data_IF_829363485525
#
_entry.id   IF_829363485525
#
_cell.length_a   1.000
_cell.length_b   1.000
_cell.length_c   1.000
_cell.angle_alpha   90.00
_cell.angle_beta   90.00
_cell.angle_gamma   90.00
#
_symmetry.space_group_name_H-M   'P 1'
#
loop_
_entity.id
_entity.type
_entity.pdbx_description
1 polymer ?
#
# COMPACT_ATOMS: atom_id res chain seq x y z
N UNK A 1 22.80 -67.27 -35.07
CA UNK A 1 23.10 -67.00 -34.15
C UNK A 1 23.92 -65.53 -34.15
N UNK A 2 23.89 -64.31 -33.87
CA UNK A 2 24.82 -63.11 -33.55
C UNK A 2 23.80 -62.21 -32.98
N UNK A 3 23.82 -62.47 -31.31
CA UNK A 3 23.73 -61.52 -30.29
C UNK A 3 24.53 -60.54 -30.99
N UNK A 4 23.66 -59.05 -30.43
CA UNK A 4 24.94 -58.18 -30.10
C UNK A 4 24.17 -56.68 -29.09
N UNK A 5 23.95 -56.91 -28.30
CA UNK A 5 23.67 -56.26 -26.52
C UNK A 5 23.50 -54.73 -26.93
N UNK A 6 22.54 -54.36 -25.93
CA UNK A 6 22.01 -53.09 -26.11
C UNK A 6 22.96 -51.52 -25.60
N UNK A 7 22.96 -50.44 -26.43
CA UNK A 7 23.44 -49.26 -25.91
C UNK A 7 22.29 -48.62 -25.29
N UNK A 8 22.52 -48.74 -24.12
CA UNK A 8 21.43 -48.09 -23.16
C UNK A 8 22.17 -46.84 -23.25
N UNK A 9 21.42 -45.93 -23.49
CA UNK A 9 21.68 -44.35 -23.91
C UNK A 9 20.90 -44.04 -22.45
N UNK A 10 21.29 -43.66 -21.38
CA UNK A 10 20.73 -43.32 -20.55
C UNK A 10 21.05 -41.96 -20.42
N UNK A 11 19.44 -41.22 -21.15
CA UNK A 11 18.80 -40.39 -20.52
C UNK A 11 18.27 -40.25 -19.77
N UNK A 12 19.42 -39.72 -18.38
CA UNK A 12 18.70 -38.55 -17.61
C UNK A 12 17.93 -37.37 -17.85
N UNK A 13 17.03 -37.41 -17.73
CA UNK A 13 16.01 -36.68 -17.99
C UNK A 13 16.01 -35.81 -16.85
N UNK A 14 16.79 -34.86 -16.44
CA UNK A 14 16.46 -34.00 -15.51
C UNK A 14 15.45 -33.00 -16.32
N UNK A 15 14.37 -32.97 -15.39
CA UNK A 15 13.72 -32.12 -14.84
C UNK A 15 14.29 -31.10 -14.21
N UNK A 16 14.34 -30.36 -14.60
CA UNK A 16 14.43 -28.21 -14.35
C UNK A 16 12.86 -28.11 -14.22
N UNK A 17 12.37 -28.39 -12.73
CA UNK A 17 11.64 -27.46 -12.15
C UNK A 17 12.12 -26.17 -11.77
N UNK A 18 11.30 -25.45 -12.51
CA UNK A 18 11.66 -24.05 -12.83
C UNK A 18 10.85 -23.75 -11.59
N UNK A 19 11.23 -23.16 -10.71
CA UNK A 19 10.70 -22.93 -9.51
C UNK A 19 10.30 -21.11 -9.87
N UNK A 20 9.25 -21.03 -10.54
CA UNK A 20 8.53 -19.59 -11.16
C UNK A 20 8.30 -19.40 -9.76
N UNK A 21 9.24 -18.67 -8.65
CA UNK A 21 9.04 -17.59 -7.47
C UNK A 21 8.05 -16.45 -7.83
N UNK A 22 6.97 -16.40 -7.82
CA UNK A 22 5.84 -15.35 -7.61
C UNK A 22 5.97 -14.54 -6.41
N UNK A 23 7.00 -13.37 -7.18
CA UNK A 23 7.45 -12.68 -5.92
C UNK A 23 6.08 -11.73 -5.55
N UNK A 24 5.07 -12.19 -4.59
CA UNK A 24 3.99 -11.30 -4.31
C UNK A 24 4.33 -10.44 -4.08
N UNK A 25 3.98 -8.94 -4.35
CA UNK A 25 4.14 -7.87 -3.90
C UNK A 25 3.62 -7.74 -2.62
N UNK A 26 4.93 -6.79 -1.61
CA UNK A 26 4.68 -6.74 -0.83
C UNK A 26 3.63 -5.69 -0.50
N UNK A 27 2.72 -6.02 0.37
CA UNK A 27 1.22 -4.67 0.39
C UNK A 27 2.30 -3.93 1.63
N UNK A 28 2.52 -2.26 1.20
CA UNK A 28 2.70 -1.23 1.63
C UNK A 28 1.76 -0.53 3.15
N UNK A 29 1.93 -0.76 3.80
CA UNK A 29 0.94 0.56 4.80
C UNK A 29 1.91 1.61 5.24
N UNK A 30 1.48 2.85 4.73
CA UNK A 30 1.90 3.88 5.27
C UNK A 30 1.39 4.45 6.36
N UNK A 31 1.50 4.56 7.83
CA UNK A 31 1.25 4.78 8.56
C UNK A 31 1.38 6.34 9.30
N UNK A 32 0.39 7.14 9.56
CA UNK A 32 0.88 8.49 9.97
C UNK A 32 -0.03 9.01 10.85
N UNK A 33 0.92 9.22 12.36
CA UNK A 33 0.29 8.98 13.79
C UNK A 33 0.18 10.64 13.75
N UNK A 34 -1.01 11.35 14.43
CA UNK A 34 -0.99 12.52 15.16
C UNK A 34 -1.96 12.92 16.23
N UNK A 35 -1.92 13.70 16.84
CA UNK A 35 -2.18 13.75 18.49
C UNK A 35 -2.62 15.35 18.51
N UNK A 36 -1.76 16.35 17.76
CA UNK A 36 -2.16 18.00 18.21
C UNK A 36 -2.76 18.68 17.15
N UNK A 37 -3.47 19.56 17.41
CA UNK A 37 -3.68 20.77 16.72
C UNK A 37 -2.65 21.29 15.39
N UNK A 38 -1.54 21.18 16.23
CA UNK A 38 -0.47 21.28 15.12
C UNK A 38 -0.08 20.22 14.20
N UNK A 39 -0.04 18.79 14.49
CA UNK A 39 -0.07 17.63 13.62
C UNK A 39 -1.59 17.51 13.37
N UNK A 40 -2.56 17.80 13.12
CA UNK A 40 -3.53 17.97 12.55
C UNK A 40 -3.69 18.66 11.47
N UNK A 41 -2.88 20.24 11.84
CA UNK A 41 -2.82 20.95 10.63
C UNK A 41 -1.40 20.61 9.82
N UNK A 42 -0.63 20.08 10.32
CA UNK A 42 0.49 19.50 8.70
C UNK A 42 0.17 18.20 8.37
N UNK A 43 -1.01 17.08 9.40
CA UNK A 43 -1.81 16.30 8.27
C UNK A 43 -2.50 16.93 6.95
N UNK A 44 -3.24 18.02 7.20
CA UNK A 44 -3.64 18.63 6.42
C UNK A 44 -3.05 19.01 5.05
N UNK A 45 -1.91 19.81 5.42
CA UNK A 45 -0.43 20.61 4.73
C UNK A 45 -0.33 19.46 3.65
N UNK A 46 -0.13 18.48 4.13
CA UNK A 46 0.17 17.29 2.77
C UNK A 46 -0.57 17.06 2.29
N UNK A 47 -1.80 17.13 2.15
CA UNK A 47 -2.67 16.53 1.42
C UNK A 47 -2.81 17.44 0.52
N UNK A 48 -2.87 18.80 1.08
CA UNK A 48 -2.92 20.20 -0.19
C UNK A 48 -1.80 19.81 -1.08
N UNK A 49 -0.69 19.78 -0.43
CA UNK A 49 0.94 19.25 -1.37
C UNK A 49 0.64 18.21 -2.32
N UNK A 50 -0.17 17.36 -1.88
CA UNK A 50 -0.28 15.98 -3.07
C UNK A 50 -1.31 16.33 -3.79
N UNK A 51 -1.75 17.25 -3.94
CA UNK A 51 -2.81 18.05 -4.99
C UNK A 51 -2.17 17.85 -6.23
N UNK A 52 -0.95 18.69 -5.74
CA UNK A 52 0.16 19.06 -7.30
C UNK A 52 1.66 17.73 -7.69
N UNK A 53 1.49 17.55 -6.40
CA UNK A 53 2.99 16.96 -5.77
C UNK A 53 2.47 15.36 -5.41
N UNK A 54 1.95 14.22 -5.84
CA UNK A 54 1.11 13.03 -5.80
C UNK A 54 2.47 12.38 -4.89
N UNK A 55 2.08 11.46 -3.78
CA UNK A 55 3.40 10.73 -2.69
C UNK A 55 4.27 9.69 -3.84
N UNK A 56 3.21 9.09 -4.70
CA UNK A 56 3.82 8.17 -5.47
C UNK A 56 3.92 8.54 -7.21
N UNK A 57 4.65 7.31 -7.90
CA UNK A 57 4.84 7.71 -8.66
C UNK A 57 4.13 6.64 -9.84
N UNK A 58 4.20 6.48 -10.91
CA UNK A 58 3.21 5.81 -11.92
C UNK A 58 4.12 4.24 -12.13
N UNK A 59 4.96 3.95 -11.13
CA UNK A 59 4.80 2.43 -11.00
C UNK A 59 4.57 1.73 -9.35
N UNK A 60 4.35 3.03 -8.57
CA UNK A 60 3.92 2.44 -7.36
C UNK A 60 2.00 2.79 -7.23
N UNK A 61 1.36 2.80 -8.11
CA UNK A 61 -0.13 3.42 -7.84
C UNK A 61 -0.58 2.20 -7.22
N UNK A 62 -1.27 2.35 -6.31
CA UNK A 62 -2.23 1.06 -5.71
C UNK A 62 -1.60 0.15 -4.99
N UNK A 63 -0.08 0.18 -4.46
CA UNK A 63 0.22 -0.31 -3.75
C UNK A 63 0.27 -0.58 -2.08
N UNK A 64 0.06 1.07 -1.96
CA UNK A 64 -0.20 1.03 -0.58
C UNK A 64 -1.65 1.32 0.26
N UNK A 65 -1.76 0.72 1.82
CA UNK A 65 -2.46 1.02 2.59
C UNK A 65 -1.92 2.12 3.08
N UNK A 66 -2.95 3.49 3.35
CA UNK A 66 -2.88 4.77 4.20
C UNK A 66 -3.95 4.65 5.83
N UNK A 67 -2.85 4.38 6.60
CA UNK A 67 -3.94 4.48 7.48
C UNK A 67 -2.78 6.17 8.36
N UNK A 68 -4.30 6.74 8.97
CA UNK A 68 -3.71 8.16 9.90
C UNK A 68 -4.51 7.09 10.87
N UNK A 69 -3.67 7.47 11.56
CA UNK A 69 -3.55 7.40 13.30
C UNK A 69 -4.15 8.66 14.37
N UNK A 70 -4.96 8.77 15.03
CA UNK A 70 -5.49 9.59 16.15
C UNK A 70 -4.86 9.07 17.15
N UNK A 71 -4.00 9.97 17.96
CA UNK A 71 -3.89 9.34 19.24
C UNK A 71 -5.05 9.08 20.30
N UNK A 72 -5.96 10.01 20.28
CA UNK A 72 -7.07 10.12 21.28
C UNK A 72 -8.53 9.80 20.58
N UNK A 73 -9.72 9.67 21.21
CA UNK A 73 -10.54 9.87 20.47
C UNK A 73 -10.92 11.02 19.43
N UNK A 74 -10.94 10.73 17.89
CA UNK A 74 -11.75 11.18 17.05
C UNK A 74 -12.99 12.48 17.40
N UNK A 75 -13.78 11.80 18.16
CA UNK A 75 -15.04 12.29 18.58
C UNK A 75 -15.03 13.07 19.19
N UNK A 76 -14.02 12.99 20.38
CA UNK A 76 -13.66 14.44 21.36
C UNK A 76 -12.70 15.86 20.62
N UNK A 77 -12.62 15.35 19.53
CA UNK A 77 -11.39 16.46 18.62
C UNK A 77 -12.59 17.24 17.36
N UNK A 78 -13.39 17.63 17.14
CA UNK A 78 -13.94 18.22 15.78
C UNK A 78 -13.15 18.59 14.77
N UNK A 79 -11.43 19.46 14.95
CA UNK A 79 -10.97 19.76 14.17
C UNK A 79 -10.02 18.65 13.32
N UNK A 80 -9.54 17.65 14.16
CA UNK A 80 -8.81 16.32 13.87
C UNK A 80 -9.88 15.51 12.84
N UNK A 81 -11.33 15.25 13.46
CA UNK A 81 -12.35 14.70 12.98
C UNK A 81 -12.83 15.51 11.50
N UNK A 82 -12.87 16.98 11.32
CA UNK A 82 -13.17 17.36 9.88
C UNK A 82 -11.77 16.82 9.24
N UNK A 83 -10.81 17.51 9.55
CA UNK A 83 -9.56 17.51 8.76
C UNK A 83 -9.41 15.69 8.40
N UNK A 84 -9.63 14.73 8.48
CA UNK A 84 -9.95 13.09 8.51
C UNK A 84 -11.22 12.86 7.47
N UNK A 85 -12.14 13.66 7.68
CA UNK A 85 -13.34 13.45 6.94
C UNK A 85 -13.29 14.55 5.73
N UNK A 86 -12.26 14.93 5.60
CA UNK A 86 -12.24 15.79 4.33
C UNK A 86 -11.34 15.09 3.28
N UNK A 87 -10.20 14.33 4.13
CA UNK A 87 -9.23 13.80 3.15
C UNK A 87 -10.34 12.06 2.72
N UNK A 88 -10.87 11.65 3.34
CA UNK A 88 -11.58 10.36 3.48
C UNK A 88 -13.03 11.13 2.16
N UNK A 89 -13.25 11.77 2.10
CA UNK A 89 -14.41 12.18 1.18
C UNK A 89 -13.54 12.22 0.07
N UNK A 90 -12.81 13.39 -0.07
CA UNK A 90 -11.64 13.62 -1.22
C UNK A 90 -11.36 12.25 -2.40
N UNK A 91 -10.51 11.39 -1.30
CA UNK A 91 -10.37 10.29 -1.33
C UNK A 91 -11.56 9.09 -2.08
N UNK A 92 -12.42 9.40 -1.19
CA UNK A 92 -13.42 8.51 -2.01
C UNK A 92 -14.38 9.29 -3.44
N UNK A 93 -14.08 10.32 -3.90
CA UNK A 93 -14.53 10.98 -4.97
C UNK A 93 -13.89 11.10 -5.99
N UNK A 94 -12.82 10.69 -5.58
CA UNK A 94 -11.26 10.27 -6.59
C UNK A 94 -11.40 11.71 -7.39
N UNK A 95 -11.41 12.82 -6.33
CA UNK A 95 -11.31 14.17 -6.71
C UNK A 95 -9.95 14.85 -6.95
N UNK A 96 -9.21 13.85 -6.28
CA UNK A 96 -7.19 14.23 -6.02
C UNK A 96 -6.68 13.31 -6.87
N UNK A 97 -5.11 13.96 -7.11
CA UNK A 97 -4.22 13.32 -7.78
C UNK A 97 -3.69 12.13 -7.20
N UNK A 98 -3.93 12.41 -5.93
CA UNK A 98 -2.92 11.70 -5.33
C UNK A 98 -3.84 10.11 -5.05
N UNK A 99 -5.16 10.10 -5.28
CA UNK A 99 -6.27 9.01 -4.96
C UNK A 99 -5.27 7.58 -5.41
N UNK A 100 -4.65 7.51 -6.45
CA UNK A 100 -4.67 6.77 -7.16
C UNK A 100 -2.81 5.76 -6.41
N UNK A 101 -2.40 6.84 -5.57
CA UNK A 101 -1.42 6.40 -4.57
C UNK A 101 -1.59 5.09 -3.48
N UNK A 102 -3.01 5.09 -3.14
CA UNK A 102 -3.29 4.16 -2.13
C UNK A 102 -4.34 3.11 -2.69
N UNK A 103 -4.62 1.99 -2.76
CA UNK A 103 -5.32 0.89 -2.54
C UNK A 103 -7.08 1.41 -1.54
N UNK A 104 -6.04 2.11 -0.21
CA UNK A 104 -7.15 2.06 0.67
C UNK A 104 -7.09 3.09 1.58
N UNK A 105 -7.72 4.43 2.30
CA UNK A 105 -7.76 5.10 3.21
C UNK A 105 -8.11 4.85 4.47
N UNK A 106 -7.78 4.45 5.72
CA UNK A 106 -8.23 3.67 7.22
C UNK A 106 -8.01 5.12 8.04
N UNK A 107 -8.94 4.98 9.38
CA UNK A 107 -8.55 6.27 10.01
C UNK A 107 -8.96 5.43 11.27
N UNK A 108 -7.57 5.46 12.44
CA UNK A 108 -7.75 4.69 13.45
C UNK A 108 -8.06 6.14 14.84
N UNK A 109 -8.81 5.50 15.37
CA UNK A 109 -8.63 6.33 16.97
C UNK A 109 -8.07 5.12 17.98
N UNK A 110 -6.52 5.99 18.52
CA UNK A 110 -5.81 5.31 19.37
C UNK A 110 -6.47 4.97 20.95
N UNK A 111 -7.03 6.54 21.06
CA UNK A 111 -7.93 6.03 22.64
C UNK A 111 -6.88 5.78 23.50
N UNK A 112 -5.65 7.12 23.57
CA UNK A 112 -4.61 7.21 24.66
C UNK A 112 -5.21 8.64 25.22
#
# INVERSE_FOLDING_TARGET
>A
MMQLAPLVIGGVLAWVASLSLSVEAAKVALVRPFASRAETTAVRSSFDSWRTHAPCNTAFTGAATLFLVYSQDLAMNPEAEAAVNDIISNFSAKTETWHSCFENVTVLSAGL
#
